data_IF_861629249405
#
_entry.id   IF_861629249405
#
_cell.length_a   1.000
_cell.length_b   1.000
_cell.length_c   1.000
_cell.angle_alpha   90.00
_cell.angle_beta   90.00
_cell.angle_gamma   90.00
#
_symmetry.space_group_name_H-M   'P 1'
#
loop_
_entity.id
_entity.type
_entity.pdbx_description
1 polymer ?
#
# COMPACT_ATOMS: atom_id res chain seq x y z
N UNK A 1 -1.80 -45.04 -15.95
CA UNK A 1 -1.25 -44.67 -14.79
C UNK A 1 0.31 -43.70 -14.70
N UNK A 2 1.10 -44.19 -15.85
CA UNK A 2 2.55 -43.32 -16.21
C UNK A 2 1.42 -41.64 -16.80
N UNK A 3 0.49 -41.92 -17.51
CA UNK A 3 0.31 -40.04 -17.75
C UNK A 3 -0.42 -39.34 -16.75
N UNK A 4 -1.06 -40.02 -16.10
CA UNK A 4 -1.57 -39.45 -14.27
C UNK A 4 -0.41 -38.73 -13.79
N UNK A 5 0.66 -39.79 -13.38
CA UNK A 5 2.06 -38.87 -12.81
C UNK A 5 2.58 -37.69 -13.63
N UNK A 6 2.52 -38.03 -15.04
CA UNK A 6 3.38 -36.77 -15.48
C UNK A 6 2.13 -35.59 -15.55
N UNK A 7 1.08 -35.84 -15.55
CA UNK A 7 0.26 -34.70 -15.04
C UNK A 7 0.45 -34.28 -13.99
N UNK A 8 0.16 -35.04 -12.91
CA UNK A 8 0.36 -34.31 -11.44
C UNK A 8 1.64 -33.47 -11.39
N UNK A 9 2.33 -33.80 -11.86
CA UNK A 9 3.98 -33.51 -11.99
C UNK A 9 4.19 -31.63 -12.53
N UNK A 10 3.49 -31.42 -14.04
CA UNK A 10 2.98 -30.85 -14.69
C UNK A 10 2.43 -29.72 -14.21
N UNK A 11 1.44 -30.19 -13.59
CA UNK A 11 0.90 -29.24 -12.39
C UNK A 11 1.22 -28.50 -10.91
N UNK A 12 2.01 -29.74 -10.36
CA UNK A 12 2.37 -29.29 -9.16
C UNK A 12 4.13 -28.20 -10.03
N UNK A 13 4.93 -28.14 -10.70
CA UNK A 13 5.88 -27.54 -11.73
C UNK A 13 5.11 -25.41 -11.96
N UNK A 14 3.83 -25.50 -12.08
CA UNK A 14 2.85 -25.08 -12.39
C UNK A 14 2.36 -24.09 -10.94
N UNK A 15 2.23 -24.72 -9.84
CA UNK A 15 2.22 -24.22 -8.66
C UNK A 15 3.23 -23.63 -8.38
N UNK A 16 4.62 -24.25 -8.41
CA UNK A 16 5.86 -23.84 -7.64
C UNK A 16 6.63 -22.03 -8.20
N UNK A 17 6.16 -21.71 -9.50
CA UNK A 17 5.97 -21.01 -10.25
C UNK A 17 5.78 -19.62 -9.73
N UNK A 18 4.42 -19.69 -9.08
CA UNK A 18 3.82 -18.69 -8.09
C UNK A 18 4.33 -17.96 -6.85
N UNK A 19 5.71 -18.09 -6.54
CA UNK A 19 6.41 -17.51 -5.90
C UNK A 19 7.55 -16.24 -6.40
N UNK A 20 7.60 -16.30 -7.45
CA UNK A 20 8.28 -15.44 -8.20
C UNK A 20 7.75 -14.23 -8.47
N UNK A 21 8.49 -12.96 -7.69
CA UNK A 21 8.19 -12.11 -8.01
C UNK A 21 8.96 -11.58 -9.32
N UNK A 22 7.44 -11.05 -10.05
CA UNK A 22 7.65 -10.37 -11.45
C UNK A 22 8.70 -8.94 -11.56
N UNK A 23 9.35 -9.67 -12.38
CA UNK A 23 10.06 -7.83 -12.47
C UNK A 23 11.56 -7.41 -11.99
N UNK A 24 12.36 -6.85 -12.10
CA UNK A 24 13.90 -6.44 -12.09
C UNK A 24 13.99 -5.69 -10.47
N UNK A 25 14.76 -6.59 -9.94
CA UNK A 25 15.32 -5.93 -8.41
C UNK A 25 15.43 -4.33 -8.61
N UNK A 26 15.37 -3.81 -7.65
CA UNK A 26 16.13 -2.53 -7.11
C UNK A 26 17.93 -2.70 -7.31
N UNK A 27 18.58 -2.18 -7.92
CA UNK A 27 20.31 -2.16 -7.84
C UNK A 27 20.28 -0.13 -8.13
N UNK A 28 20.99 0.05 -6.52
CA UNK A 28 21.46 0.92 -6.75
C UNK A 28 22.52 1.40 -7.68
N UNK A 29 22.24 2.68 -8.55
CA UNK A 29 23.31 3.31 -9.20
C UNK A 29 24.59 3.15 -8.69
N UNK A 30 25.83 2.44 -9.98
CA UNK A 30 27.12 2.83 -8.85
C UNK A 30 27.34 4.14 -9.47
N UNK A 31 27.76 5.16 -8.68
CA UNK A 31 27.66 6.42 -8.92
C UNK A 31 29.27 6.23 -8.72
N UNK A 32 29.79 7.15 -9.67
CA UNK A 32 31.57 7.22 -9.78
C UNK A 32 31.63 8.38 -8.92
N UNK A 33 32.46 7.81 -7.54
CA UNK A 33 32.61 8.53 -6.73
C UNK A 33 34.32 8.65 -6.42
N UNK A 34 35.35 9.06 -6.11
CA UNK A 34 36.65 8.82 -5.82
C UNK A 34 36.39 7.74 -4.85
N UNK A 35 37.21 6.98 -4.51
CA UNK A 35 37.61 5.93 -3.55
C UNK A 35 37.51 6.89 -1.73
N UNK A 36 38.30 8.03 -2.07
CA UNK A 36 38.46 8.70 -0.62
C UNK A 36 38.78 10.28 -1.25
N UNK A 37 38.17 11.22 -0.37
CA UNK A 37 38.36 12.59 -0.51
C UNK A 37 40.03 12.80 -0.23
N UNK A 38 40.28 14.05 -0.78
CA UNK A 38 41.87 14.18 -0.96
C UNK A 38 42.53 14.69 0.66
N UNK A 39 40.52 14.89 1.21
CA UNK A 39 41.10 15.75 2.82
C UNK A 39 40.30 14.83 3.83
N UNK A 40 40.74 14.35 5.22
CA UNK A 40 39.86 13.94 5.95
C UNK A 40 38.66 14.87 6.66
N UNK A 41 37.97 14.00 6.66
CA UNK A 41 36.37 14.67 7.22
C UNK A 41 36.51 15.41 8.78
N UNK A 42 36.58 16.55 8.42
CA UNK A 42 37.25 17.47 10.09
C UNK A 42 36.35 17.24 10.97
N UNK A 43 34.96 16.91 11.39
CA UNK A 43 34.18 16.92 12.22
C UNK A 43 33.26 15.44 12.04
N UNK A 44 33.32 15.05 13.37
CA UNK A 44 32.29 14.00 13.75
C UNK A 44 30.60 14.41 13.28
N UNK A 45 30.31 12.81 13.28
CA UNK A 45 28.86 12.86 12.11
C UNK A 45 27.96 13.81 13.80
N UNK A 46 28.24 14.02 14.88
CA UNK A 46 27.38 14.28 16.00
C UNK A 46 27.65 15.63 15.76
N UNK A 47 29.00 16.42 15.57
CA UNK A 47 29.06 17.59 15.70
C UNK A 47 28.49 18.15 14.77
N UNK A 48 28.34 17.17 13.20
CA UNK A 48 27.79 17.74 12.39
C UNK A 48 25.90 17.67 12.35
N UNK A 49 25.10 16.82 13.03
CA UNK A 49 24.17 17.31 13.89
C UNK A 49 23.70 18.04 14.18
N UNK A 50 24.94 19.01 15.17
CA UNK A 50 24.73 20.05 15.67
C UNK A 50 25.60 21.29 15.01
N UNK A 51 25.97 21.51 13.64
CA UNK A 51 26.52 22.05 13.18
C UNK A 51 26.83 23.31 13.48
N UNK A 52 26.08 24.39 13.46
CA UNK A 52 25.97 25.49 14.63
C UNK A 52 26.53 26.01 15.24
N UNK A 53 26.95 24.58 16.55
CA UNK A 53 27.76 24.72 17.76
C UNK A 53 29.07 25.21 17.00
N UNK A 54 29.69 24.55 16.25
CA UNK A 54 30.94 25.13 15.72
C UNK A 54 31.38 26.48 16.10
N UNK A 55 30.34 27.25 15.38
CA UNK A 55 30.37 28.76 15.67
C UNK A 55 31.07 29.09 17.07
N UNK A 56 30.34 28.97 18.19
CA UNK A 56 30.66 28.99 19.60
C UNK A 56 29.81 30.03 20.12
N UNK A 57 29.03 30.12 19.23
CA UNK A 57 27.60 31.76 19.54
C UNK A 57 26.43 31.46 19.98
N UNK A 58 26.79 31.61 21.61
CA UNK A 58 25.38 31.76 22.57
C UNK A 58 23.93 31.72 21.96
N UNK A 59 23.99 33.03 21.47
CA UNK A 59 22.89 33.30 20.64
C UNK A 59 22.14 32.81 19.95
N UNK A 60 23.20 32.13 18.77
CA UNK A 60 23.06 31.10 17.77
C UNK A 60 22.49 30.00 18.04
N UNK A 61 22.97 29.66 19.11
CA UNK A 61 22.44 28.05 19.85
C UNK A 61 21.00 28.48 20.39
N UNK A 62 20.78 29.77 20.97
CA UNK A 62 19.12 29.75 21.44
C UNK A 62 18.05 30.27 20.07
N UNK A 63 18.49 30.60 19.29
CA UNK A 63 17.87 30.61 17.85
C UNK A 63 17.41 29.56 17.21
N UNK A 64 18.56 28.69 16.84
CA UNK A 64 18.56 27.40 16.50
C UNK A 64 17.24 26.51 17.13
N UNK A 65 17.74 26.44 18.72
CA UNK A 65 16.64 25.38 19.67
C UNK A 65 15.11 26.18 19.67
N UNK A 66 14.98 27.76 19.63
CA UNK A 66 14.02 28.35 19.43
C UNK A 66 13.02 27.73 18.27
N UNK A 67 13.71 27.74 16.91
CA UNK A 67 13.47 27.13 15.64
C UNK A 67 13.15 25.89 15.54
N UNK A 68 13.89 25.15 15.94
CA UNK A 68 13.61 23.60 16.52
C UNK A 68 12.08 23.40 17.05
N UNK A 69 11.57 24.50 18.11
CA UNK A 69 10.44 23.77 18.71
C UNK A 69 9.52 24.50 17.93
N UNK A 70 9.71 25.18 17.29
CA UNK A 70 8.48 26.12 16.60
C UNK A 70 8.07 26.35 15.31
N UNK A 71 9.20 25.54 14.19
CA UNK A 71 9.45 25.70 13.15
C UNK A 71 8.17 25.37 12.35
N UNK A 72 6.80 25.72 11.79
CA UNK A 72 6.28 25.02 11.11
C UNK A 72 6.26 24.76 9.79
N UNK A 73 7.64 24.83 9.01
CA UNK A 73 8.14 24.28 7.64
C UNK A 73 8.88 23.04 8.13
N UNK A 74 9.23 23.05 9.69
CA UNK A 74 9.95 21.64 10.07
C UNK A 74 8.50 20.82 10.16
N UNK A 75 7.77 21.10 11.24
CA UNK A 75 7.05 20.37 11.23
C UNK A 75 5.63 19.92 10.46
N UNK A 76 5.59 20.84 8.94
CA UNK A 76 5.09 20.20 7.88
C UNK A 76 5.96 19.22 7.23
N UNK A 77 6.78 19.55 7.29
CA UNK A 77 7.79 18.05 6.40
C UNK A 77 7.46 17.08 7.39
N UNK A 78 7.80 16.77 8.74
CA UNK A 78 7.65 15.89 9.66
C UNK A 78 6.11 15.15 9.12
N UNK A 79 5.15 16.02 9.35
CA UNK A 79 3.45 15.64 8.63
C UNK A 79 4.03 15.04 7.24
N UNK A 80 4.75 15.43 6.62
CA UNK A 80 4.87 14.94 5.01
C UNK A 80 5.22 13.18 5.40
N UNK A 81 6.47 13.49 5.81
CA UNK A 81 7.00 11.68 6.22
C UNK A 81 5.90 10.41 7.02
N UNK A 82 4.47 11.41 7.79
CA UNK A 82 3.84 10.64 8.69
C UNK A 82 2.51 10.31 7.56
N UNK A 83 2.45 10.91 6.33
CA UNK A 83 1.53 10.66 5.44
C UNK A 83 1.93 9.89 4.51
N UNK A 84 3.39 9.92 4.01
CA UNK A 84 4.17 8.76 3.44
C UNK A 84 4.16 7.34 3.93
N UNK A 85 4.56 7.09 5.20
CA UNK A 85 4.16 6.52 6.05
C UNK A 85 2.91 5.62 6.23
N UNK A 86 1.94 6.59 6.18
CA UNK A 86 0.16 5.88 6.02
C UNK A 86 0.19 5.31 4.92
N UNK A 87 0.64 6.10 4.12
CA UNK A 87 0.56 5.55 2.24
C UNK A 87 0.98 4.41 1.96
N UNK A 88 2.17 3.86 2.67
CA UNK A 88 3.00 2.69 2.59
C UNK A 88 2.27 2.24 3.85
N UNK A 89 1.16 2.38 4.70
CA UNK A 89 0.86 1.31 5.44
C UNK A 89 -0.76 0.73 4.53
N UNK A 90 -1.40 1.70 3.63
CA UNK A 90 -2.29 1.29 2.98
C UNK A 90 -2.19 0.03 1.43
N UNK A 91 -0.80 0.44 0.86
CA UNK A 91 -0.84 -0.29 -0.12
C UNK A 91 -0.60 -1.59 0.61
N UNK A 92 0.05 -1.88 1.87
CA UNK A 92 0.47 -2.76 2.78
C UNK A 92 -0.97 -3.95 3.08
N UNK A 93 -2.34 -3.11 3.06
CA UNK A 93 -3.34 -3.75 3.38
C UNK A 93 -3.92 -4.38 2.16
N UNK A 94 -3.46 -4.58 1.21
CA UNK A 94 -3.39 -5.04 -0.01
C UNK A 94 -2.84 -6.91 0.26
N UNK A 95 -2.22 -6.87 1.14
CA UNK A 95 -1.72 -8.30 1.53
C UNK A 95 -2.58 -9.12 2.27
N UNK A 96 -4.21 -8.64 2.66
CA UNK A 96 -5.00 -9.25 3.45
C UNK A 96 -6.60 -8.88 2.71
N UNK A 97 -6.94 -9.89 2.95
CA UNK A 97 -8.59 -10.02 2.37
C UNK A 97 -9.44 -8.25 2.64
N UNK A 98 -9.91 -8.05 1.52
CA UNK A 98 -10.79 -7.14 1.95
C UNK A 98 -12.30 -8.22 2.54
N UNK A 99 -13.28 -7.18 3.32
CA UNK A 99 -14.23 -7.47 3.74
C UNK A 99 -15.17 -6.30 3.75
N UNK A 100 -16.29 -6.60 3.35
CA UNK A 100 -17.82 -5.86 3.34
C UNK A 100 -18.35 -6.44 3.56
N UNK A 101 -19.45 -5.56 4.10
CA UNK A 101 -21.20 -5.47 5.03
C UNK A 101 -21.82 -4.85 4.26
N UNK A 102 -22.81 -5.16 3.62
CA UNK A 102 -24.11 -4.08 2.82
C UNK A 102 -25.44 -4.54 3.16
N UNK A 103 -26.45 -3.42 3.06
CA UNK A 103 -27.89 -4.05 3.40
C UNK A 103 -28.64 -2.39 2.33
N UNK A 104 -29.06 -2.98 1.55
CA UNK A 104 -30.43 -2.11 0.45
C UNK A 104 -32.09 -2.51 0.82
N UNK A 105 -32.46 -1.65 0.26
CA UNK A 105 -33.74 -1.91 0.33
C UNK A 105 -34.49 -1.43 -1.12
N UNK A 106 -35.12 -2.05 -2.40
CA UNK A 106 -35.57 -1.72 -2.81
C UNK A 106 -36.92 -1.60 -3.19
N UNK A 107 -37.49 -0.51 -4.22
CA UNK A 107 -39.11 -0.68 -4.14
C UNK A 107 -39.40 -0.85 -5.65
N UNK A 108 -39.91 -2.00 -5.83
CA UNK A 108 -40.27 -3.01 -7.28
C UNK A 108 -41.93 -2.66 -7.92
N UNK A 109 -41.85 -1.86 -9.08
CA UNK A 109 -43.34 -2.22 -10.01
C UNK A 109 -43.18 -2.61 -10.97
N UNK A 110 -43.99 -3.69 -11.11
CA UNK A 110 -43.84 -4.44 -12.48
C UNK A 110 -45.10 -3.76 -13.51
N UNK A 111 -44.76 -3.99 -14.94
CA UNK A 111 -45.66 -3.23 -15.33
C UNK A 111 -47.01 -4.56 -16.11
N UNK A 112 -47.97 -3.94 -16.32
CA UNK A 112 -48.87 -4.78 -16.36
C UNK A 112 -48.69 -5.93 -18.24
N UNK A 113 -47.78 -5.10 -18.94
CA UNK A 113 -47.29 -5.96 -19.90
C UNK A 113 -46.37 -7.26 -19.50
N UNK A 114 -46.00 -7.32 -19.07
CA UNK A 114 -44.66 -8.56 -18.19
C UNK A 114 -45.54 -8.97 -17.22
N UNK A 115 -46.52 -8.60 -16.47
CA UNK A 115 -47.44 -9.05 -15.39
C UNK A 115 -48.24 -10.37 -16.21
N UNK A 116 -48.01 -11.75 -16.07
CA UNK A 116 -48.71 -12.55 -16.12
C UNK A 116 -49.29 -13.26 -15.49
N UNK A 117 -51.20 -13.61 -15.31
CA UNK A 117 -52.34 -13.49 -14.79
C UNK A 117 -52.04 -14.36 -14.05
N UNK A 118 -51.33 -15.82 -15.01
CA UNK A 118 -51.89 -16.82 -14.54
C UNK A 118 -50.96 -17.96 -13.86
N UNK A 119 -50.03 -17.34 -13.36
CA UNK A 119 -49.23 -17.54 -11.95
C UNK A 119 -49.61 -17.28 -10.98
N UNK A 120 -50.29 -18.21 -10.22
CA UNK A 120 -50.93 -18.35 -9.02
C UNK A 120 -49.53 -17.86 -7.87
N UNK A 121 -48.49 -17.23 -8.34
CA UNK A 121 -47.54 -17.11 -7.07
C UNK A 121 -46.65 -15.75 -7.17
N UNK A 122 -47.55 -14.99 -8.05
CA UNK A 122 -46.78 -13.34 -8.48
C UNK A 122 -46.56 -12.40 -6.93
N UNK A 123 -45.76 -12.23 -6.07
CA UNK A 123 -45.93 -11.30 -4.91
C UNK A 123 -46.85 -9.90 -5.53
N UNK A 124 -47.04 -9.09 -4.04
CA UNK A 124 -47.66 -7.79 -4.38
C UNK A 124 -47.05 -6.87 -5.55
N UNK A 125 -47.71 -6.05 -6.21
CA UNK A 125 -47.53 -5.27 -7.04
C UNK A 125 -47.87 -3.61 -7.15
N UNK A 126 -46.88 -2.90 -6.24
CA UNK A 126 -45.26 -2.78 -6.03
C UNK A 126 -45.03 -3.97 -4.79
N UNK A 127 -44.01 -4.23 -4.97
CA UNK A 127 -43.54 -5.26 -3.80
C UNK A 127 -42.07 -4.53 -2.94
N UNK A 128 -41.66 -4.68 -2.29
CA UNK A 128 -40.65 -4.38 -1.62
C UNK A 128 -39.16 -5.58 -1.59
N UNK A 129 -38.11 -5.31 -1.86
CA UNK A 129 -36.80 -6.09 -2.14
C UNK A 129 -36.22 -5.86 -1.04
N UNK A 130 -35.65 -7.08 0.00
CA UNK A 130 -34.98 -6.31 1.25
C UNK A 130 -33.57 -7.45 0.84
N UNK A 131 -32.27 -6.50 0.69
CA UNK A 131 -31.39 -7.48 0.29
C UNK A 131 -30.19 -7.02 1.37
N UNK A 132 -29.26 -7.94 2.25
CA UNK A 132 -28.68 -7.94 2.82
C UNK A 132 -26.70 -8.84 2.98
N UNK A 133 -26.14 -8.51 2.44
CA UNK A 133 -24.87 -9.78 2.21
C UNK A 133 -23.64 -8.77 3.18
N UNK A 134 -22.74 -10.14 3.04
CA UNK A 134 -20.98 -9.40 3.45
C UNK A 134 -20.54 -9.84 1.81
N UNK A 135 -19.33 -9.22 1.81
CA UNK A 135 -18.49 -9.82 0.78
C UNK A 135 -16.72 -10.20 1.12
N UNK A 136 -15.74 -10.48 0.73
CA UNK A 136 -14.83 -10.76 0.72
C UNK A 136 -14.35 -10.81 -0.55
N UNK A 137 -13.19 -9.78 -0.80
CA UNK A 137 -12.08 -9.79 -2.07
C UNK A 137 -10.66 -10.13 -1.51
N UNK A 138 -9.73 -11.34 -1.51
CA UNK A 138 -8.67 -11.43 -2.27
C UNK A 138 -7.56 -11.63 -3.19
N UNK A 139 -6.53 -10.75 -3.14
CA UNK A 139 -5.92 -11.60 -4.48
C UNK A 139 -4.18 -12.36 -3.83
N UNK A 140 -4.49 -13.25 -4.30
CA UNK A 140 -3.18 -14.49 -4.22
C UNK A 140 -1.98 -13.43 -4.93
N UNK A 141 -1.15 -13.29 -4.39
CA UNK A 141 0.20 -12.47 -5.21
C UNK A 141 1.11 -13.44 -5.42
N UNK A 142 0.60 -14.18 -6.60
CA UNK A 142 1.52 -15.31 -7.23
C UNK A 142 2.61 -14.03 -7.76
N UNK A 143 2.34 -13.44 -8.71
CA UNK A 143 3.57 -12.64 -9.54
C UNK A 143 3.93 -11.88 -8.67
N UNK A 144 3.80 -11.28 -7.88
CA UNK A 144 4.40 -10.62 -6.65
C UNK A 144 3.81 -8.95 -7.04
N UNK A 145 3.05 -8.90 -7.62
CA UNK A 145 1.89 -7.64 -7.65
C UNK A 145 2.11 -6.49 -6.38
N UNK A 146 1.91 -7.36 -5.50
CA UNK A 146 1.41 -6.45 -4.27
C UNK A 146 2.51 -5.91 -3.25
N UNK A 147 3.51 -7.16 -3.52
CA UNK A 147 4.75 -7.31 -3.30
C UNK A 147 5.89 -6.20 -3.55
N UNK A 148 5.75 -5.65 -4.93
CA UNK A 148 6.15 -5.04 -5.79
C UNK A 148 5.60 -3.36 -5.71
N UNK A 149 3.95 -3.58 -5.51
CA UNK A 149 3.73 -2.24 -5.67
C UNK A 149 3.87 -1.43 -3.85
N UNK A 150 4.22 -2.39 -2.85
CA UNK A 150 4.47 -2.27 -1.21
C UNK A 150 5.89 -1.60 -1.10
N UNK A 151 7.17 -2.36 -2.47
CA UNK A 151 8.20 -1.76 -2.66
C UNK A 151 8.26 -0.48 -3.11
N UNK A 152 7.85 -0.10 -4.01
CA UNK A 152 7.81 0.97 -4.77
C UNK A 152 7.37 2.11 -3.90
N UNK A 153 6.18 2.14 -2.82
CA UNK A 153 5.33 3.22 -2.02
C UNK A 153 6.86 3.07 -1.25
N UNK A 154 7.55 2.30 -0.51
CA UNK A 154 8.61 2.15 0.29
C UNK A 154 9.59 2.69 -0.10
N UNK A 155 9.72 3.09 -1.53
CA UNK A 155 10.95 4.21 -1.87
C UNK A 155 10.34 5.12 -2.20
N UNK A 156 9.48 5.47 -1.80
CA UNK A 156 8.79 7.11 -1.71
C UNK A 156 8.75 7.65 -0.20
N UNK A 157 8.97 6.83 0.61
CA UNK A 157 9.12 7.06 2.58
C UNK A 157 10.76 7.28 2.86
#
# INVERSE_FOLDING_TARGET
MKWMKALGLLAGLGLASGCLSVGPDYRMPDVATPEAWQTEAGESEETLARWWTVFGDPVLEELVAGVEENNRTLAAAVARMEGYAASVGMVRADYFPTLGAGGGVTREQLTERVRNPTEAALPDNPYWEYQSGFTMAWELDLWGRVRRSVEAARGRL
#
